data_IF_847716699359
#
_entry.id   IF_847716699359
#
_cell.length_a   1.000
_cell.length_b   1.000
_cell.length_c   1.000
_cell.angle_alpha   90.00
_cell.angle_beta   90.00
_cell.angle_gamma   90.00
#
_symmetry.space_group_name_H-M   'P 1'
#
loop_
_entity.id
_entity.type
_entity.pdbx_description
1 polymer ?
#
# COMPACT_ATOMS: atom_id res chain seq x y z
N UNK A 1 10.87 0.34 13.85
CA UNK A 1 9.71 1.02 13.14
C UNK A 1 9.93 2.45 12.97
N UNK A 2 9.77 2.51 11.00
CA UNK A 2 10.59 4.04 10.82
C UNK A 2 8.88 4.82 10.79
N UNK A 3 8.65 6.09 11.55
CA UNK A 3 7.15 6.80 11.31
C UNK A 3 6.83 7.12 9.90
N UNK A 4 5.95 7.38 8.72
CA UNK A 4 5.60 7.34 8.03
C UNK A 4 3.98 8.58 7.71
N UNK A 5 4.23 8.67 6.80
CA UNK A 5 2.31 9.75 6.48
C UNK A 5 1.88 9.02 5.00
N UNK A 6 0.77 9.23 4.67
CA UNK A 6 0.37 9.35 3.44
C UNK A 6 -0.61 10.83 3.72
N UNK A 7 -0.07 11.82 2.92
CA UNK A 7 -0.46 13.33 2.35
C UNK A 7 -1.44 13.51 1.54
N UNK A 8 -2.26 13.63 1.29
CA UNK A 8 -3.33 14.38 0.14
C UNK A 8 -3.27 15.59 -0.20
N UNK A 9 -3.54 15.71 -1.36
CA UNK A 9 -4.11 17.00 -1.99
C UNK A 9 -4.41 18.01 -1.18
N UNK A 10 -5.16 17.53 -0.94
CA UNK A 10 -6.53 18.07 0.23
C UNK A 10 -6.16 18.59 1.59
N UNK A 11 -4.59 18.51 1.48
CA UNK A 11 -3.92 18.91 3.44
C UNK A 11 -4.47 17.43 4.42
N UNK A 12 -4.94 16.77 4.30
CA UNK A 12 -5.63 15.30 4.79
C UNK A 12 -4.20 14.62 4.93
N UNK A 13 -3.69 14.17 6.17
CA UNK A 13 -2.54 13.12 6.64
C UNK A 13 -3.16 12.22 7.35
N UNK A 14 -2.29 11.02 7.20
CA UNK A 14 -2.78 9.66 7.60
C UNK A 14 -1.55 9.01 8.17
N UNK A 15 -1.14 8.98 9.37
CA UNK A 15 -0.10 8.59 9.86
C UNK A 15 -0.17 7.26 10.21
N UNK A 16 1.11 6.43 9.95
CA UNK A 16 1.31 5.41 10.13
C UNK A 16 2.76 4.48 10.32
N UNK A 17 3.18 3.01 9.43
CA UNK A 17 4.55 3.23 10.09
C UNK A 17 5.13 3.01 8.32
N UNK A 18 6.51 3.22 7.74
CA UNK A 18 7.08 3.04 6.68
C UNK A 18 7.22 1.03 6.38
N UNK A 19 6.73 0.67 5.38
CA UNK A 19 7.32 -0.87 5.32
C UNK A 19 7.43 -0.86 3.85
N UNK A 20 8.52 -1.94 3.01
CA UNK A 20 8.66 -1.65 2.07
C UNK A 20 10.14 -1.10 1.76
N UNK A 21 10.30 -0.20 0.12
CA UNK A 21 11.54 0.26 -0.24
C UNK A 21 11.07 1.88 0.69
N UNK A 22 12.29 2.37 1.05
CA UNK A 22 12.66 3.58 1.38
C UNK A 22 12.53 4.86 0.18
N UNK A 23 12.64 5.99 0.62
CA UNK A 23 12.01 6.66 -0.51
C UNK A 23 10.26 7.46 -0.08
N UNK A 24 10.00 8.71 -0.64
CA UNK A 24 8.90 9.06 -0.93
C UNK A 24 8.33 8.71 -2.47
N UNK A 25 7.08 8.50 -2.71
CA UNK A 25 6.19 7.85 -3.72
C UNK A 25 5.42 8.91 -3.48
N UNK A 26 4.96 9.31 -4.90
CA UNK A 26 3.59 9.86 -5.31
C UNK A 26 2.67 9.12 -6.21
N UNK A 27 1.80 9.78 -6.23
CA UNK A 27 0.33 9.19 -6.93
C UNK A 27 -0.81 9.41 -6.68
N UNK A 28 -1.77 8.52 -7.70
CA UNK A 28 -3.32 8.95 -7.36
C UNK A 28 -3.71 7.86 -6.14
N UNK A 29 -3.98 8.05 -5.44
CA UNK A 29 -4.36 7.40 -4.07
C UNK A 29 -6.04 6.48 -4.22
N UNK A 30 -6.04 5.43 -4.87
CA UNK A 30 -6.91 4.62 -4.92
C UNK A 30 -7.43 3.63 -4.11
N UNK A 31 -8.63 3.08 -3.75
CA UNK A 31 -8.79 1.64 -2.84
C UNK A 31 -9.41 1.02 -3.62
N UNK A 32 -9.31 -0.57 -2.73
CA UNK A 32 -10.08 -1.94 -3.21
C UNK A 32 -10.64 -2.28 -2.00
N UNK A 33 -11.63 -2.94 -2.78
CA UNK A 33 -12.74 -3.87 -1.06
C UNK A 33 -11.90 -5.17 -1.52
N UNK A 34 -11.56 -5.73 -2.27
CA UNK A 34 -10.75 -6.98 -2.21
C UNK A 34 -10.03 -7.31 -0.45
N UNK A 35 -11.13 -8.96 -0.29
CA UNK A 35 -10.25 -9.17 0.93
C UNK A 35 -8.99 -9.60 0.42
N UNK A 36 -9.28 -10.53 -0.76
CA UNK A 36 -8.00 -11.23 -0.74
C UNK A 36 -7.53 -10.68 -2.08
N UNK A 37 -6.21 -11.45 -2.95
CA UNK A 37 -5.91 -11.03 -3.90
C UNK A 37 -5.22 -10.02 -3.98
N UNK A 38 -3.91 -9.57 -3.08
CA UNK A 38 -3.64 -8.25 -3.03
C UNK A 38 -2.25 -8.61 -3.64
N UNK A 39 -1.64 -9.96 -3.86
CA UNK A 39 -0.73 -9.85 -4.81
C UNK A 39 -1.13 -9.47 -6.16
N UNK A 40 -1.89 -9.90 -6.97
CA UNK A 40 -2.92 -9.70 -8.21
C UNK A 40 -2.74 -8.39 -8.00
N UNK A 41 -3.76 -7.99 -7.08
CA UNK A 41 -3.70 -6.25 -6.97
C UNK A 41 -1.92 -5.32 -6.78
N UNK A 42 -1.10 -6.15 -6.35
CA UNK A 42 -0.02 -5.19 -6.49
C UNK A 42 0.38 -5.26 -7.84
N UNK A 43 0.16 -6.64 -8.38
CA UNK A 43 0.86 -7.27 -10.15
C UNK A 43 0.35 -6.63 -11.20
N UNK A 44 -1.11 -6.03 -10.62
CA UNK A 44 -1.61 -5.34 -12.03
C UNK A 44 -1.78 -4.29 -12.81
N UNK A 45 -1.38 -4.34 -14.06
CA UNK A 45 -0.91 -3.08 -14.68
C UNK A 45 -2.11 -1.96 -14.52
N UNK A 46 -3.24 -1.96 -14.12
CA UNK A 46 -4.23 -1.16 -14.14
C UNK A 46 -3.70 -0.17 -12.95
N UNK A 47 -2.92 -0.55 -11.83
CA UNK A 47 -2.71 0.47 -11.09
C UNK A 47 -1.33 1.53 -10.91
N UNK A 48 -0.82 1.05 -12.59
CA UNK A 48 0.12 1.86 -12.76
C UNK A 48 -0.03 3.40 -12.16
N UNK A 49 1.21 3.90 -11.44
CA UNK A 49 0.67 5.55 -11.06
C UNK A 49 0.18 5.39 -9.91
N UNK A 50 -0.41 4.25 -9.18
CA UNK A 50 -1.31 4.43 -8.49
C UNK A 50 -0.82 4.48 -6.85
N UNK A 51 -1.32 4.77 -5.33
CA UNK A 51 -0.82 4.41 -4.66
C UNK A 51 -2.42 3.54 -3.95
N UNK A 52 -2.28 2.28 -3.66
CA UNK A 52 -3.31 1.66 -4.15
C UNK A 52 -3.48 1.13 -1.92
N UNK A 53 -4.96 1.36 -1.82
CA UNK A 53 -5.46 1.53 -0.36
C UNK A 53 -6.27 -0.02 -0.51
N UNK A 54 -5.54 -0.70 0.62
CA UNK A 54 -6.63 -2.11 0.91
C UNK A 54 -6.93 -1.89 1.70
N UNK A 55 -9.05 -1.96 1.36
CA UNK A 55 -9.85 -1.93 2.80
C UNK A 55 -9.95 -2.68 3.58
N UNK A 56 -9.69 -3.79 3.25
CA UNK A 56 -9.71 -5.17 4.35
C UNK A 56 -8.15 -5.21 5.17
N UNK A 57 -8.50 -5.25 6.55
CA UNK A 57 -7.09 -4.54 7.15
C UNK A 57 -6.07 -5.46 7.57
N UNK A 58 -6.27 -6.87 7.35
CA UNK A 58 -5.22 -7.69 7.48
C UNK A 58 -4.76 -8.00 6.12
N UNK A 59 -3.45 -7.82 5.72
CA UNK A 59 -2.67 -8.23 4.43
C UNK A 59 -1.13 -8.64 4.32
N UNK A 60 -1.20 -9.67 3.72
CA UNK A 60 0.16 -10.03 3.52
C UNK A 60 0.04 -11.39 4.68
N UNK A 61 -0.98 -11.93 5.02
CA UNK A 61 -1.54 -13.24 5.68
C UNK A 61 -1.02 -14.59 5.27
N UNK A 62 -1.07 -14.48 3.79
CA UNK A 62 -0.53 -15.72 2.90
C UNK A 62 0.36 -15.67 2.37
N UNK A 63 1.23 -14.44 2.37
CA UNK A 63 2.38 -14.25 2.41
C UNK A 63 2.44 -14.04 0.76
N UNK A 64 3.80 -14.06 -0.32
CA UNK A 64 3.61 -13.90 -1.56
C UNK A 64 4.12 -15.32 -2.27
N UNK A 65 3.98 -15.47 -3.33
CA UNK A 65 4.14 -16.94 -3.94
C UNK A 65 4.78 -16.39 -5.68
N UNK A 66 5.13 -17.49 -6.27
CA UNK A 66 5.84 -17.45 -7.50
C UNK A 66 4.87 -17.13 -8.65
N UNK A 67 3.48 -17.58 -8.56
CA UNK A 67 2.47 -18.16 -9.77
C UNK A 67 1.57 -17.18 -9.41
N UNK A 68 0.96 -16.28 -8.46
CA UNK A 68 -0.45 -15.48 -8.28
C UNK A 68 -0.05 -13.70 -8.92
N UNK A 69 0.61 -14.02 -10.04
CA UNK A 69 1.19 -12.92 -10.99
C UNK A 69 0.30 -12.58 -12.27
N UNK A 70 -0.03 -11.34 -11.81
CA UNK A 70 -1.16 -10.83 -13.30
C UNK A 70 -0.02 -10.24 -14.49
N UNK A 71 1.34 -9.55 -13.68
CA UNK A 71 2.34 -9.47 -14.42
C UNK A 71 3.77 -9.43 -14.22
N UNK A 72 4.93 -8.89 -14.94
CA UNK A 72 6.09 -9.84 -14.39
C UNK A 72 6.41 -8.69 -12.99
N UNK A 73 6.08 -8.66 -12.18
CA UNK A 73 6.65 -7.83 -11.03
C UNK A 73 5.16 -6.56 -10.69
N UNK A 74 5.63 -6.01 -9.54
CA UNK A 74 4.21 -5.04 -9.65
C UNK A 74 4.42 -3.60 -9.69
N UNK A 75 3.50 -2.96 -10.66
CA UNK A 75 2.50 -2.03 -11.00
C UNK A 75 2.59 -1.07 -10.04
N UNK A 76 2.19 -1.03 -9.07
CA UNK A 76 1.68 0.01 -8.16
C UNK A 76 2.93 0.86 -7.52
N UNK A 77 2.44 2.39 -7.34
CA UNK A 77 3.52 3.28 -6.78
C UNK A 77 3.66 3.05 -5.77
N UNK A 78 2.57 2.80 -4.84
CA UNK A 78 2.70 2.65 -3.57
C UNK A 78 1.28 1.64 -2.85
N UNK A 79 1.33 1.16 -1.59
CA UNK A 79 0.72 0.36 -0.88
C UNK A 79 0.43 0.88 0.35
N UNK A 80 -0.70 1.27 0.93
CA UNK A 80 -0.79 1.46 2.01
C UNK A 80 -2.26 0.07 2.79
N UNK A 81 -2.15 -0.26 3.75
CA UNK A 81 -2.52 -0.87 4.80
C UNK A 81 -2.83 -1.13 5.46
N UNK A 82 -3.67 -1.16 6.71
CA UNK A 82 -3.87 -0.93 8.30
C UNK A 82 -3.20 -2.24 8.84
N UNK A 83 -2.70 -3.29 8.70
CA UNK A 83 -2.53 -4.54 9.40
C UNK A 83 -1.38 -5.43 8.22
N UNK A 84 -0.01 -4.91 8.56
CA UNK A 84 0.93 -6.22 7.38
C UNK A 84 1.25 -7.42 8.47
N UNK A 85 0.91 -8.57 8.08
CA UNK A 85 1.16 -9.36 8.62
C UNK A 85 2.76 -9.96 8.51
N UNK A 86 3.22 -10.05 9.66
CA UNK A 86 4.75 -10.19 9.90
C UNK A 86 5.31 -12.05 9.59
N UNK A 87 4.10 -13.11 10.10
CA UNK A 87 4.21 -14.19 10.10
C UNK A 87 2.93 -15.11 8.94
N UNK A 88 3.50 -14.65 7.61
CA UNK A 88 2.17 -15.21 6.69
C UNK A 88 2.03 -16.84 6.89
N UNK A 89 1.29 -17.41 6.76
CA UNK A 89 0.60 -18.76 7.21
C UNK A 89 0.16 -19.20 5.62
N UNK A 90 0.93 -19.38 4.79
CA UNK A 90 0.10 -20.60 3.81
C UNK A 90 1.75 -21.52 2.69
N UNK A 91 1.17 -22.66 2.74
CA UNK A 91 2.12 -23.74 2.15
C UNK A 91 3.29 -23.28 0.87
N UNK A 92 2.67 -21.93 0.06
CA UNK A 92 3.58 -21.38 -1.05
C UNK A 92 4.08 -20.22 -0.76
N UNK A 93 4.15 -20.03 0.68
CA UNK A 93 4.59 -18.62 1.04
C UNK A 93 5.98 -18.69 1.16
N UNK A 94 6.79 -18.04 0.40
CA UNK A 94 8.27 -17.78 0.05
C UNK A 94 8.68 -16.27 1.14
N UNK A 95 7.63 -15.55 1.60
CA UNK A 95 8.45 -14.09 1.87
C UNK A 95 7.12 -13.32 2.63
N UNK A 96 6.99 -12.26 3.90
CA UNK A 96 6.21 -11.71 4.23
C UNK A 96 6.12 -10.50 3.75
N UNK A 97 4.90 -9.55 3.28
CA UNK A 97 5.00 -8.50 2.80
C UNK A 97 5.76 -7.24 3.42
N UNK A 98 6.47 -6.86 3.71
CA UNK A 98 7.08 -6.23 3.97
C UNK A 98 8.74 -5.86 3.02
N UNK A 99 9.60 -7.26 3.46
CA UNK A 99 9.96 -8.11 2.35
C UNK A 99 9.86 -8.47 0.99
N UNK A 100 8.60 -8.43 0.74
CA UNK A 100 8.51 -8.25 -0.58
C UNK A 100 8.14 -7.04 -1.54
N UNK A 101 7.29 -5.92 -0.74
CA UNK A 101 8.00 -4.41 -1.46
C UNK A 101 8.80 -4.11 -1.05
N UNK A 102 10.01 -4.40 -0.49
CA UNK A 102 11.53 -4.04 -0.11
C UNK A 102 12.08 -4.70 -1.31
N UNK A 103 11.99 -5.57 -1.51
CA UNK A 103 12.79 -6.48 -3.03
C UNK A 103 12.70 -5.90 -4.11
N UNK A 104 10.88 -5.42 -4.45
CA UNK A 104 10.39 -5.03 -5.62
C UNK A 104 10.27 -3.04 -5.42
N UNK A 105 11.47 -2.38 -4.73
CA UNK A 105 11.43 -1.30 -4.67
C UNK A 105 10.13 -0.49 -5.10
N UNK A 106 8.91 -1.27 -4.11
CA UNK A 106 7.57 -0.63 -4.11
C UNK A 106 7.94 0.24 -1.71
N UNK A 107 7.33 1.23 -2.32
CA UNK A 107 6.76 1.97 -0.89
C UNK A 107 5.66 1.77 -0.35
N UNK A 108 5.69 1.61 0.86
CA UNK A 108 4.26 0.88 1.77
C UNK A 108 4.02 1.42 3.07
N UNK A 109 2.90 1.88 3.49
CA UNK A 109 2.31 2.31 4.63
C UNK A 109 1.44 1.37 5.47
N UNK A 110 2.21 0.88 6.92
CA UNK A 110 0.91 -0.08 7.13
C UNK A 110 0.25 1.17 8.51
N UNK A 111 -0.11 0.12 9.42
CA UNK A 111 -1.32 0.51 10.78
C UNK A 111 -1.97 2.27 10.47
N UNK A 112 -2.07 2.50 8.73
CA UNK A 112 -3.10 3.44 8.93
C UNK A 112 -4.11 2.86 8.80
N UNK A 113 -5.26 4.11 9.60
CA UNK A 113 -6.75 3.94 9.51
C UNK A 113 -7.09 4.19 7.96
N UNK A 114 -7.09 2.62 7.60
CA UNK A 114 -7.73 2.54 6.29
C UNK A 114 -8.76 2.84 6.09
N UNK A 115 -9.56 2.88 6.82
CA UNK A 115 -11.38 2.68 7.18
C UNK A 115 -11.97 4.41 6.86
N UNK A 116 -10.98 4.95 7.59
CA UNK A 116 -11.42 6.71 7.52
C UNK A 116 -10.80 7.28 6.29
N UNK A 117 -9.23 6.89 5.80
CA UNK A 117 -8.97 6.86 4.68
C UNK A 117 -10.14 6.80 3.22
N UNK A 118 -10.73 5.46 3.04
CA UNK A 118 -11.40 4.61 2.21
C UNK A 118 -12.78 5.74 2.43
N UNK A 119 -13.31 6.19 3.43
CA UNK A 119 -14.38 6.54 3.66
C UNK A 119 -14.28 8.61 2.84
N UNK A 120 -12.77 8.77 2.91
CA UNK A 120 -12.49 10.12 2.64
C UNK A 120 -12.01 9.81 1.16
N UNK A 121 -11.47 9.51 0.90
CA UNK A 121 -11.92 9.20 -0.72
C UNK A 121 -13.33 8.87 -1.26
N UNK A 122 -14.20 8.11 -0.62
CA UNK A 122 -15.56 7.85 -0.87
C UNK A 122 -16.00 9.20 -1.04
N UNK A 123 -15.95 10.17 -0.38
CA UNK A 123 -16.95 11.70 0.01
C UNK A 123 -16.68 12.62 -0.98
N UNK A 124 -15.08 12.37 -1.07
CA UNK A 124 -14.54 13.58 -1.55
C UNK A 124 -13.80 13.02 -2.86
N UNK A 125 -13.86 12.31 -3.18
CA UNK A 125 -13.67 11.61 -4.40
C UNK A 125 -11.44 10.85 -4.59
N UNK A 126 -11.32 10.67 -5.71
CA UNK A 126 -9.82 10.56 -5.78
C UNK A 126 -8.95 11.47 -5.75
N UNK A 127 -7.98 10.86 -4.45
CA UNK A 127 -7.03 12.34 -4.38
C UNK A 127 -5.35 12.29 -4.86
N UNK A 128 -4.86 12.78 -5.39
CA UNK A 128 -3.27 12.80 -5.55
C UNK A 128 -2.58 12.49 -4.22
N UNK A 129 -1.80 12.09 -4.05
CA UNK A 129 -1.35 11.48 -2.11
C UNK A 129 0.07 11.33 -2.51
N UNK A 130 1.35 11.37 -1.18
CA UNK A 130 2.39 11.15 -1.04
C UNK A 130 2.71 10.31 0.17
N UNK A 131 3.31 9.33 -0.14
CA UNK A 131 4.14 8.35 0.87
C UNK A 131 5.38 8.81 0.91
N UNK A 132 5.27 9.42 2.58
CA UNK A 132 6.41 10.23 2.77
C UNK A 132 7.20 10.08 4.77
N UNK A 133 8.43 10.44 4.67
CA UNK A 133 8.50 10.42 5.96
C UNK A 133 8.83 11.61 6.57
N UNK A 134 8.32 12.53 5.91
CA UNK A 134 7.85 14.28 6.70
C UNK A 134 6.30 14.32 6.28
N UNK A 135 5.52 14.85 7.55
CA UNK A 135 3.81 15.31 7.62
C UNK A 135 4.01 16.39 6.23
N UNK A 136 4.95 17.32 6.99
CA UNK A 136 4.67 18.59 6.05
C UNK A 136 5.10 18.60 4.71
N UNK A 137 5.59 17.67 4.11
CA UNK A 137 5.28 16.91 2.22
C UNK A 137 4.00 17.37 1.93
N UNK A 138 3.90 18.51 1.00
CA UNK A 138 3.34 18.71 0.18
C UNK A 138 2.95 18.06 -1.18
N UNK A 139 1.74 17.49 -1.11
CA UNK A 139 1.04 16.79 -2.25
C UNK A 139 0.96 17.69 -3.42
N UNK A 140 1.59 17.62 -4.34
CA UNK A 140 1.83 18.69 -5.97
C UNK A 140 0.60 18.11 -6.82
#
# INVERSE_FOLDING_TARGET
MTKGFLVLEDGSVFEGVRIGAPGDVWGEVVFTTSMTGYQEALSDPSYRGQIVVMAYPLIGNYGFNQEAWEAPGPHVRGFVVREACEAPSHYLSTEPLDHFLAGHTVAGLAEVDTRRLVRHLRVHGLKRGIIAERRDEAAL
#
